data_IF_402759336353
#
_entry.id   IF_402759336353
#
_cell.length_a   1.000
_cell.length_b   1.000
_cell.length_c   1.000
_cell.angle_alpha   90.00
_cell.angle_beta   90.00
_cell.angle_gamma   90.00
#
_symmetry.space_group_name_H-M   'P 1'
#
loop_
_entity.id
_entity.type
_entity.pdbx_description
1 polymer ?
#
# COMPACT_ATOMS: atom_id res chain seq x y z
N UNK A 1 -24.43 -34.31 2.03
CA UNK A 1 -25.83 -32.94 2.47
C UNK A 1 -25.11 -32.04 3.33
N UNK A 2 -23.70 -31.33 2.46
CA UNK A 2 -23.17 -30.10 2.98
C UNK A 2 -23.50 -29.00 2.88
N UNK A 3 -24.11 -28.48 4.27
CA UNK A 3 -24.49 -27.35 4.65
C UNK A 3 -22.79 -26.18 3.98
N UNK A 4 -23.16 -25.67 2.92
CA UNK A 4 -22.54 -24.27 2.21
C UNK A 4 -22.64 -22.94 3.54
N UNK A 5 -21.56 -23.16 4.64
CA UNK A 5 -21.66 -21.88 5.10
C UNK A 5 -21.07 -20.98 4.59
N UNK A 6 -22.09 -20.46 3.70
CA UNK A 6 -21.45 -19.30 3.22
C UNK A 6 -20.65 -18.00 3.91
N UNK A 7 -19.38 -17.64 3.91
CA UNK A 7 -18.79 -16.92 4.52
C UNK A 7 -19.79 -16.12 3.88
N UNK A 8 -20.28 -15.14 5.29
CA UNK A 8 -21.66 -13.87 4.87
C UNK A 8 -20.29 -12.71 4.66
N UNK A 9 -19.90 -12.41 3.03
CA UNK A 9 -20.06 -10.91 2.76
C UNK A 9 -20.69 -10.48 3.78
N UNK A 10 -20.27 -9.43 4.49
CA UNK A 10 -21.09 -8.64 5.90
C UNK A 10 -21.94 -7.81 4.26
N UNK A 11 -23.12 -7.77 4.24
CA UNK A 11 -23.52 -7.04 3.30
C UNK A 11 -23.62 -5.79 4.24
N UNK A 12 -22.94 -4.41 3.72
CA UNK A 12 -22.68 -3.16 4.09
C UNK A 12 -23.28 -2.69 2.97
N UNK A 13 -23.61 -1.94 3.25
CA UNK A 13 -24.60 -1.07 2.23
C UNK A 13 -26.13 -1.52 1.46
N UNK A 14 -27.21 -1.72 2.02
CA UNK A 14 -28.61 -2.22 1.51
C UNK A 14 -28.96 -0.81 0.78
N UNK A 15 -28.44 0.22 0.50
CA UNK A 15 -28.29 1.32 -0.65
C UNK A 15 -27.20 1.62 -1.70
N UNK A 16 -26.55 1.16 -2.35
CA UNK A 16 -25.55 1.16 -3.64
C UNK A 16 -25.74 2.52 -4.15
N UNK A 17 -27.26 2.88 -4.22
CA UNK A 17 -27.45 3.83 -4.87
C UNK A 17 -27.05 5.52 -4.42
N UNK A 18 -27.45 5.45 -2.72
CA UNK A 18 -27.48 6.51 -1.99
C UNK A 18 -25.79 6.46 -1.82
N UNK A 19 -24.98 5.50 -1.85
CA UNK A 19 -23.37 5.92 -1.78
C UNK A 19 -22.94 6.70 -3.30
N UNK A 20 -23.29 6.48 -4.37
CA UNK A 20 -23.05 6.79 -5.76
C UNK A 20 -23.96 8.44 -5.73
N UNK A 21 -24.80 8.62 -4.48
CA UNK A 21 -25.27 10.28 -5.02
C UNK A 21 -23.89 10.88 -4.49
N UNK A 22 -23.95 10.15 -3.18
CA UNK A 22 -22.96 10.97 -2.12
C UNK A 22 -21.72 10.95 -2.71
N UNK A 23 -20.73 10.32 -3.23
CA UNK A 23 -19.52 10.26 -3.83
C UNK A 23 -19.87 11.13 -5.02
N UNK A 24 -21.22 11.04 -6.39
CA UNK A 24 -21.27 12.08 -7.65
C UNK A 24 -21.09 13.79 -6.93
N UNK A 25 -21.93 13.67 -5.31
CA UNK A 25 -22.10 14.94 -4.83
C UNK A 25 -20.72 15.96 -4.33
N UNK A 26 -19.85 14.90 -4.01
CA UNK A 26 -18.13 14.90 -3.45
C UNK A 26 -17.76 15.31 -4.77
N UNK A 27 -17.35 14.48 -5.69
CA UNK A 27 -17.20 14.92 -6.65
C UNK A 27 -17.16 16.37 -7.64
N UNK A 28 -18.41 16.87 -7.84
CA UNK A 28 -19.06 17.80 -8.21
C UNK A 28 -18.49 19.09 -7.47
N UNK A 29 -18.46 18.82 -5.39
CA UNK A 29 -17.86 19.81 -4.86
C UNK A 29 -16.05 19.91 -4.78
N UNK A 30 -15.91 18.65 -5.17
CA UNK A 30 -14.28 18.75 -5.73
C UNK A 30 -13.73 19.45 -6.90
N UNK A 31 -14.92 19.47 -7.80
CA UNK A 31 -14.27 20.11 -9.21
C UNK A 31 -14.75 21.87 -9.13
N UNK A 32 -15.89 22.28 -8.23
CA UNK A 32 -16.32 23.28 -7.63
C UNK A 32 -15.23 24.00 -7.24
N UNK A 33 -14.17 23.33 -6.23
CA UNK A 33 -12.89 23.72 -5.22
C UNK A 33 -11.84 24.05 -5.99
N UNK A 34 -11.92 23.23 -7.53
CA UNK A 34 -10.57 23.35 -8.11
C UNK A 34 -11.06 24.37 -8.93
N UNK A 35 -12.78 25.11 -9.63
CA UNK A 35 -12.62 26.29 -10.06
C UNK A 35 -12.25 27.09 -9.34
N UNK A 36 -12.81 27.46 -8.54
CA UNK A 36 -12.79 28.31 -7.13
C UNK A 36 -10.95 28.55 -7.09
N UNK A 37 -10.18 27.88 -7.13
CA UNK A 37 -8.75 27.80 -6.68
C UNK A 37 -8.10 28.42 -8.14
N UNK A 38 -8.67 27.77 -9.23
CA UNK A 38 -8.13 28.29 -10.60
C UNK A 38 -8.59 29.60 -11.19
N UNK A 39 -9.70 29.86 -10.69
CA UNK A 39 -10.85 31.20 -11.31
C UNK A 39 -9.83 32.58 -11.47
N UNK A 40 -8.96 32.91 -9.99
CA UNK A 40 -8.61 34.09 -10.03
C UNK A 40 -7.68 34.09 -11.47
N UNK A 41 -6.77 33.16 -11.63
CA UNK A 41 -5.50 32.70 -12.59
C UNK A 41 -5.92 32.96 -14.06
N UNK A 42 -7.59 32.09 -14.53
CA UNK A 42 -8.19 32.11 -15.77
C UNK A 42 -9.11 33.18 -15.60
N UNK A 43 -9.70 34.04 -15.10
CA UNK A 43 -10.43 35.39 -14.92
C UNK A 43 -10.30 35.80 -16.80
N UNK A 44 -9.09 36.61 -16.76
CA UNK A 44 -8.88 36.77 -18.20
C UNK A 44 -9.31 36.38 -19.14
N UNK A 45 -9.24 34.92 -19.41
CA UNK A 45 -9.85 34.28 -20.49
C UNK A 45 -11.39 34.11 -20.46
N UNK A 46 -11.86 33.84 -18.91
CA UNK A 46 -13.16 33.75 -18.74
C UNK A 46 -13.52 35.34 -18.82
N UNK A 47 -13.35 36.54 -18.85
CA UNK A 47 -13.39 37.93 -19.64
C UNK A 47 -13.58 37.88 -20.58
N UNK A 48 -12.83 36.97 -21.64
CA UNK A 48 -13.08 37.07 -23.35
C UNK A 48 -13.87 36.02 -23.53
N UNK A 49 -14.01 34.96 -23.00
CA UNK A 49 -14.75 33.91 -23.92
C UNK A 49 -16.36 33.75 -23.11
N UNK A 50 -16.39 33.85 -22.01
CA UNK A 50 -17.36 33.76 -21.12
C UNK A 50 -17.56 34.58 -20.19
N UNK A 51 -18.31 36.03 -20.12
CA UNK A 51 -18.40 37.04 -19.60
C UNK A 51 -19.31 37.16 -18.78
N UNK A 52 -20.39 35.96 -19.31
CA UNK A 52 -21.56 35.55 -18.05
C UNK A 52 -21.12 34.94 -16.79
N UNK A 53 -19.83 33.93 -16.88
CA UNK A 53 -19.24 33.55 -15.82
C UNK A 53 -18.94 34.52 -15.33
N UNK A 54 -17.73 35.68 -15.32
CA UNK A 54 -17.65 36.61 -14.58
C UNK A 54 -18.30 37.37 -14.20
N UNK A 55 -19.60 37.74 -14.50
CA UNK A 55 -20.80 38.40 -14.01
C UNK A 55 -21.23 37.80 -12.58
N UNK A 56 -21.30 35.95 -12.69
CA UNK A 56 -22.16 35.48 -11.44
C UNK A 56 -21.03 35.00 -10.57
N UNK A 57 -19.57 35.29 -11.10
CA UNK A 57 -18.48 34.61 -9.72
C UNK A 57 -17.50 35.28 -9.43
N UNK A 58 -17.65 36.67 -10.06
CA UNK A 58 -17.41 37.94 -9.71
C UNK A 58 -17.54 38.64 -8.56
N UNK A 59 -18.69 38.27 -8.03
CA UNK A 59 -19.24 38.60 -6.92
C UNK A 59 -18.82 38.16 -5.29
N UNK A 60 -18.72 36.39 -5.54
CA UNK A 60 -18.57 35.52 -4.83
C UNK A 60 -16.86 35.81 -4.95
N UNK A 61 -15.91 36.10 -5.64
CA UNK A 61 -14.70 36.45 -5.26
C UNK A 61 -14.40 37.83 -4.54
N UNK A 62 -15.33 38.56 -4.24
CA UNK A 62 -15.50 39.70 -4.16
C UNK A 62 -14.73 41.25 -5.45
N UNK A 63 -14.60 40.66 -6.40
CA UNK A 63 -14.21 41.04 -7.69
C UNK A 63 -14.93 42.50 -7.94
N UNK A 64 -14.41 43.45 -8.00
CA UNK A 64 -15.44 44.56 -9.00
C UNK A 64 -14.46 45.15 -10.01
N UNK A 65 -15.72 45.82 -10.77
CA UNK A 65 -14.27 46.96 -12.03
C UNK A 65 -13.68 48.23 -11.12
N UNK A 66 -12.73 48.00 -11.16
CA UNK A 66 -12.07 49.07 -10.39
C UNK A 66 -12.23 50.47 -10.81
N UNK A 67 -13.01 51.13 -10.31
CA UNK A 67 -14.07 52.75 -10.12
C UNK A 67 -12.63 53.52 -11.45
N UNK A 68 -11.43 53.96 -11.54
CA UNK A 68 -10.31 54.78 -12.52
C UNK A 68 -10.30 53.97 -13.45
N UNK A 69 -10.41 53.18 -13.79
CA UNK A 69 -10.44 52.04 -15.43
C UNK A 69 -11.56 51.87 -16.03
N UNK A 70 -12.66 52.06 -15.21
CA UNK A 70 -14.14 51.54 -15.77
C UNK A 70 -14.57 53.57 -16.09
N UNK A 71 -14.19 54.31 -15.08
CA UNK A 71 -14.63 55.75 -15.78
C UNK A 71 -12.98 56.38 -16.79
N UNK A 72 -12.48 55.80 -17.25
CA UNK A 72 -11.65 56.04 -18.19
C UNK A 72 -12.16 55.12 -19.15
N UNK A 73 -12.86 54.16 -19.70
CA UNK A 73 -13.26 53.39 -20.48
C UNK A 73 -14.66 53.92 -20.85
N UNK A 74 -15.55 54.40 -20.17
CA UNK A 74 -17.04 55.22 -20.11
C UNK A 74 -16.52 55.91 -21.04
N UNK A 75 -15.41 57.20 -20.83
CA UNK A 75 -14.97 58.72 -21.39
C UNK A 75 -14.89 58.22 -22.54
N UNK A 76 -13.62 57.46 -23.26
CA UNK A 76 -13.57 56.80 -24.88
C UNK A 76 -15.04 56.28 -25.08
N UNK A 77 -16.26 55.37 -24.54
CA UNK A 77 -17.24 55.32 -24.82
C UNK A 77 -18.10 56.73 -25.44
N UNK A 78 -18.16 57.78 -24.50
CA UNK A 78 -18.63 59.43 -24.50
C UNK A 78 -17.73 59.71 -25.42
N UNK A 79 -16.70 59.66 -25.91
CA UNK A 79 -16.05 59.82 -26.50
C UNK A 79 -16.71 59.75 -28.25
N UNK A 80 -16.44 58.41 -28.49
CA UNK A 80 -16.71 57.69 -29.69
C UNK A 80 -18.35 57.90 -30.45
N UNK A 81 -19.29 58.46 -29.24
CA UNK A 81 -20.67 58.63 -29.29
C UNK A 81 -20.88 60.20 -29.99
N UNK A 82 -19.68 61.21 -29.25
CA UNK A 82 -19.41 62.56 -29.56
C UNK A 82 -19.08 62.32 -30.90
N UNK A 83 -18.09 61.87 -31.24
CA UNK A 83 -17.39 62.44 -32.92
C UNK A 83 -18.21 61.93 -33.59
N UNK A 84 -19.10 60.72 -33.42
CA UNK A 84 -20.04 60.13 -34.40
C UNK A 84 -21.36 61.46 -34.58
N UNK A 85 -21.78 62.27 -33.07
CA UNK A 85 -22.87 63.73 -33.96
C UNK A 85 -22.31 64.69 -34.36
N UNK A 86 -20.80 65.06 -33.47
CA UNK A 86 -20.39 66.24 -33.45
C UNK A 86 -19.84 66.44 -34.62
N UNK A 87 -18.57 65.27 -34.62
CA UNK A 87 -17.43 65.53 -35.61
C UNK A 87 -15.97 65.60 -34.67
N UNK A 88 -15.37 65.21 -35.21
CA UNK A 88 -14.01 65.49 -34.55
C UNK A 88 -13.49 66.66 -33.64
N UNK A 89 -13.87 67.41 -35.20
CA UNK A 89 -13.29 69.31 -34.74
C UNK A 89 -14.06 70.10 -34.06
N UNK A 90 -15.52 69.55 -33.35
CA UNK A 90 -16.36 70.37 -32.54
C UNK A 90 -15.39 70.50 -30.93
N UNK A 91 -15.67 71.75 -30.03
CA UNK A 91 -15.43 71.92 -29.01
C UNK A 91 -15.45 71.17 -27.68
N UNK A 92 -17.06 70.59 -27.64
CA UNK A 92 -17.01 69.18 -27.00
C UNK A 92 -16.04 67.91 -27.14
N UNK A 93 -15.71 67.67 -28.19
CA UNK A 93 -14.85 66.69 -28.57
C UNK A 93 -13.66 66.49 -27.79
N UNK A 94 -13.08 68.37 -28.32
CA UNK A 94 -11.68 68.77 -27.44
C UNK A 94 -11.51 68.59 -26.01
N UNK A 95 -12.38 68.71 -25.40
CA UNK A 95 -12.40 68.60 -23.94
C UNK A 95 -12.86 67.45 -23.27
N UNK A 96 -13.44 66.25 -24.40
CA UNK A 96 -13.31 64.42 -23.61
C UNK A 96 -11.77 64.40 -24.03
N UNK A 97 -11.21 65.12 -25.37
CA UNK A 97 -10.06 64.34 -25.53
C UNK A 97 -8.96 65.06 -24.51
N UNK A 98 -9.24 66.29 -23.88
CA UNK A 98 -8.41 66.68 -22.87
C UNK A 98 -8.27 65.63 -21.41
N UNK A 99 -9.59 65.19 -20.84
CA UNK A 99 -10.25 64.58 -19.81
C UNK A 99 -9.32 63.57 -20.00
N UNK A 100 -9.54 62.82 -21.52
CA UNK A 100 -8.76 61.47 -21.73
C UNK A 100 -7.29 61.32 -21.35
N UNK A 101 -6.56 62.61 -21.50
CA UNK A 101 -5.48 62.65 -21.46
C UNK A 101 -4.54 63.36 -20.14
N UNK A 102 -5.64 63.55 -19.30
CA UNK A 102 -5.30 63.99 -17.99
C UNK A 102 -5.38 62.27 -17.38
N UNK A 103 -6.26 61.39 -17.47
CA UNK A 103 -6.95 60.44 -16.98
C UNK A 103 -5.71 59.10 -17.39
N UNK A 104 -5.48 59.58 -18.56
CA UNK A 104 -3.84 58.39 -18.80
C UNK A 104 -2.97 58.96 -18.44
N UNK A 105 -2.59 60.37 -17.76
CA UNK A 105 -1.54 60.43 -17.00
C UNK A 105 -1.88 60.14 -15.68
N UNK A 106 -2.73 59.72 -15.40
CA UNK A 106 -3.39 59.67 -13.60
C UNK A 106 -3.47 58.17 -13.73
N UNK A 107 -3.69 56.99 -14.75
CA UNK A 107 -3.57 56.09 -14.55
C UNK A 107 -2.20 55.46 -14.49
N UNK A 108 -1.44 56.41 -15.32
CA UNK A 108 0.22 56.12 -15.35
C UNK A 108 1.31 56.31 -14.23
N UNK A 109 0.68 57.26 -14.00
CA UNK A 109 1.34 57.57 -12.12
C UNK A 109 0.92 56.56 -10.83
N UNK A 110 -0.22 56.55 -11.03
CA UNK A 110 -1.16 55.89 -9.88
C UNK A 110 -1.47 54.68 -9.86
N UNK A 111 -1.04 54.07 -11.00
CA UNK A 111 -0.99 52.58 -11.45
C UNK A 111 -1.81 51.56 -10.73
N UNK A 112 -3.10 52.00 -11.08
CA UNK A 112 -4.35 50.87 -10.29
C UNK A 112 -4.26 49.72 -10.86
N UNK A 113 -3.09 49.02 -11.68
CA UNK A 113 -3.40 47.54 -11.92
C UNK A 113 -2.59 47.18 -10.71
N UNK A 114 -1.36 47.79 -9.78
CA UNK A 114 -0.57 47.45 -8.88
C UNK A 114 -1.24 46.63 -7.84
N UNK A 115 -3.00 46.85 -7.60
CA UNK A 115 -3.32 46.08 -6.39
C UNK A 115 -3.50 44.66 -6.42
N UNK A 116 -3.70 44.49 -7.66
CA UNK A 116 -4.13 43.02 -7.56
C UNK A 116 -2.74 42.21 -8.91
N UNK A 117 -1.45 42.67 -8.60
CA UNK A 117 -0.61 42.12 -9.25
C UNK A 117 -0.60 42.35 -10.93
N UNK A 118 -0.79 42.85 -11.43
CA UNK A 118 -0.68 43.36 -12.53
C UNK A 118 -0.28 44.60 -13.27
N UNK A 119 0.27 45.01 -12.41
CA UNK A 119 1.14 46.38 -13.48
C UNK A 119 1.93 45.76 -14.47
N UNK A 120 1.97 44.18 -15.21
CA UNK A 120 2.59 43.74 -16.32
C UNK A 120 1.57 44.28 -17.38
N UNK A 121 0.16 44.30 -17.07
CA UNK A 121 -0.66 44.61 -17.82
C UNK A 121 -0.90 46.05 -18.15
N UNK A 122 -0.18 47.18 -17.59
CA UNK A 122 -0.06 48.70 -17.74
C UNK A 122 1.24 48.53 -18.51
N UNK A 123 2.27 48.08 -18.39
CA UNK A 123 3.42 48.06 -19.06
C UNK A 123 2.98 47.80 -20.58
N UNK A 124 2.36 46.51 -20.85
CA UNK A 124 2.15 46.48 -21.97
C UNK A 124 0.95 47.14 -22.94
N UNK A 125 -0.21 47.79 -21.98
CA UNK A 125 -0.92 49.24 -22.41
C UNK A 125 0.08 50.18 -22.96
N UNK A 126 1.10 50.53 -22.09
CA UNK A 126 1.68 51.57 -22.07
C UNK A 126 2.92 51.44 -24.03
N UNK A 127 3.04 50.23 -23.90
CA UNK A 127 4.06 49.73 -24.67
C UNK A 127 3.20 49.75 -26.63
N UNK A 128 2.24 49.40 -26.24
CA UNK A 128 1.02 49.61 -27.41
C UNK A 128 0.90 50.64 -28.03
N UNK A 129 0.62 51.45 -26.97
CA UNK A 129 0.08 52.62 -27.04
C UNK A 129 1.94 53.94 -28.16
N UNK A 130 2.55 53.54 -27.34
CA UNK A 130 4.02 54.07 -27.99
C UNK A 130 4.48 53.48 -29.05
N UNK A 131 4.40 52.18 -29.42
CA UNK A 131 4.35 51.88 -30.97
C UNK A 131 3.24 52.15 -31.90
N UNK A 132 2.38 52.59 -31.28
CA UNK A 132 1.16 53.07 -32.06
C UNK A 132 1.35 54.72 -32.28
N UNK A 133 2.06 55.37 -31.73
CA UNK A 133 2.33 57.15 -31.76
C UNK A 133 3.66 56.89 -32.12
N UNK A 134 4.67 56.03 -32.12
CA UNK A 134 5.96 56.22 -32.44
C UNK A 134 6.51 56.88 -31.32
N UNK A 135 6.33 57.17 -30.25
CA UNK A 135 6.64 57.92 -29.03
C UNK A 135 7.30 56.97 -28.47
N UNK A 136 8.77 57.73 -27.82
CA UNK A 136 9.73 57.14 -26.75
C UNK A 136 8.98 56.81 -25.14
N UNK A 137 8.53 58.08 -24.52
CA UNK A 137 7.48 58.32 -23.40
C UNK A 137 5.93 57.74 -23.46
N UNK A 138 5.56 56.84 -22.60
CA UNK A 138 4.41 56.46 -22.42
C UNK A 138 3.23 57.68 -21.81
N UNK A 139 4.13 58.75 -21.40
CA UNK A 139 2.98 59.52 -21.13
C UNK A 139 2.47 60.50 -22.75
N UNK A 140 3.68 60.82 -23.44
CA UNK A 140 3.65 61.63 -24.46
C UNK A 140 3.04 60.91 -25.50
N UNK A 141 3.14 59.25 -25.61
CA UNK A 141 2.33 58.81 -26.40
C UNK A 141 0.87 58.71 -26.11
N UNK A 142 0.45 58.59 -24.76
CA UNK A 142 -1.46 58.85 -24.24
C UNK A 142 -1.70 60.44 -25.25
N UNK A 143 -0.41 61.30 -24.22
CA UNK A 143 -1.14 63.04 -24.98
C UNK A 143 -1.10 62.87 -26.52
N UNK A 144 -0.43 62.28 -27.04
CA UNK A 144 -0.34 62.53 -28.72
C UNK A 144 -1.54 61.62 -29.19
N UNK A 145 -2.26 60.15 -28.35
CA UNK A 145 -2.95 59.52 -29.11
C UNK A 145 -3.95 59.99 -28.67
N UNK A 146 -4.63 60.44 -28.36
CA UNK A 146 -5.92 61.33 -27.71
C UNK A 146 -5.73 63.51 -28.03
N UNK A 147 -5.10 63.38 -28.83
CA UNK A 147 -4.56 64.44 -29.67
C UNK A 147 -5.74 64.60 -31.09
N UNK A 148 -6.54 65.94 -31.25
CA UNK A 148 -7.27 66.01 -32.62
C UNK A 148 -6.51 66.13 -33.50
N UNK A 149 -4.84 66.57 -33.60
CA UNK A 149 -4.45 66.79 -34.45
C UNK A 149 -3.95 65.20 -34.97
N UNK A 150 -3.41 64.32 -34.29
CA UNK A 150 -2.96 62.46 -34.49
C UNK A 150 -4.51 62.13 -35.03
N UNK A 151 -5.64 62.38 -34.46
CA UNK A 151 -6.80 61.56 -34.78
C UNK A 151 -7.46 62.33 -36.03
N UNK A 152 -6.95 63.54 -36.39
CA UNK A 152 -7.55 63.83 -38.06
C UNK A 152 -6.34 63.97 -39.29
N UNK A 153 -5.29 63.01 -39.14
CA UNK A 153 -4.30 63.23 -39.51
C UNK A 153 -3.97 61.22 -39.79
N UNK A 154 -4.46 60.82 -38.65
CA UNK A 154 -4.58 59.27 -38.81
C UNK A 154 -5.94 59.15 -39.20
N UNK A 155 -6.76 58.29 -39.51
CA UNK A 155 -8.27 58.14 -39.84
C UNK A 155 -8.82 57.73 -38.10
N UNK A 156 -9.47 58.04 -37.80
CA UNK A 156 -10.04 58.32 -36.11
C UNK A 156 -10.68 56.95 -35.98
N UNK A 157 -11.22 56.30 -36.91
CA UNK A 157 -11.71 55.03 -36.67
C UNK A 157 -10.94 53.75 -36.82
N UNK A 158 -10.29 53.89 -37.35
CA UNK A 158 -8.76 52.94 -37.47
C UNK A 158 -8.03 53.07 -35.76
N UNK A 159 -7.93 54.38 -35.11
CA UNK A 159 -7.46 53.89 -34.09
C UNK A 159 -8.08 54.08 -33.10
N UNK A 160 -9.56 54.54 -33.03
CA UNK A 160 -10.49 53.78 -32.05
C UNK A 160 -10.92 51.90 -32.38
N UNK A 161 -10.88 51.04 -33.55
CA UNK A 161 -10.64 50.32 -33.47
C UNK A 161 -9.44 49.20 -33.00
N UNK A 162 -8.39 50.29 -33.15
CA UNK A 162 -6.76 49.36 -32.46
C UNK A 162 -7.18 49.81 -31.03
N UNK A 163 -7.38 50.64 -30.16
CA UNK A 163 -8.02 50.98 -28.91
C UNK A 163 -8.98 49.85 -28.28
N UNK A 164 -9.84 49.77 -28.83
CA UNK A 164 -11.23 48.85 -28.78
C UNK A 164 -11.23 47.46 -28.78
N UNK A 165 -9.91 47.31 -29.66
CA UNK A 165 -9.41 45.15 -29.78
C UNK A 165 -7.87 45.33 -29.25
N UNK A 166 -7.00 46.06 -28.89
CA UNK A 166 -5.91 45.75 -28.04
C UNK A 166 -5.65 46.80 -26.74
N UNK A 167 -6.60 47.27 -26.60
CA UNK A 167 -5.98 48.32 -25.46
C UNK A 167 -7.27 48.08 -24.40
N UNK A 168 -8.45 48.43 -24.58
CA UNK A 168 -9.47 47.72 -23.69
C UNK A 168 -9.58 46.77 -23.26
N UNK A 169 -9.43 45.80 -23.81
CA UNK A 169 -9.85 44.32 -23.30
C UNK A 169 -8.35 44.27 -21.96
N UNK A 170 -7.35 44.99 -22.17
CA UNK A 170 -6.05 45.10 -20.87
C UNK A 170 -6.82 45.75 -19.51
N UNK A 171 -7.42 46.98 -20.22
CA UNK A 171 -7.61 48.03 -18.77
C UNK A 171 -9.27 46.81 -18.60
N UNK A 172 -10.09 46.46 -19.02
CA UNK A 172 -11.23 45.75 -18.42
C UNK A 172 -10.41 44.59 -17.58
N UNK A 173 -9.51 44.21 -17.86
CA UNK A 173 -8.94 43.22 -17.36
C UNK A 173 -8.63 43.43 -15.43
N UNK A 174 -8.75 44.81 -15.46
CA UNK A 174 -8.01 45.66 -14.12
C UNK A 174 -9.89 45.41 -13.14
N UNK A 175 -9.49 45.20 -12.12
CA UNK A 175 -10.24 44.94 -10.64
C UNK A 175 -9.63 45.45 -9.89
N UNK A 176 -11.00 45.62 -8.89
CA UNK A 176 -10.69 45.85 -7.15
C UNK A 176 -11.11 44.90 -6.70
N UNK A 177 -10.54 43.96 -5.59
CA UNK A 177 -10.79 43.19 -4.47
C UNK A 177 -10.68 44.30 -3.19
N UNK A 178 -11.65 43.54 -1.84
CA UNK A 178 -11.49 44.13 -0.56
C UNK A 178 -10.63 43.34 -0.14
N UNK A 179 -9.72 44.09 0.49
CA UNK A 179 -9.00 43.74 2.05
C UNK A 179 -9.58 43.37 3.06
N UNK A 180 -9.84 42.23 3.55
CA UNK A 180 -10.69 42.27 4.60
C UNK A 180 -9.16 42.94 6.20
N UNK A 181 -9.94 42.68 7.26
CA UNK A 181 -9.33 42.94 8.94
C UNK A 181 -7.85 42.34 8.61
N UNK A 182 -7.91 41.11 8.15
CA UNK A 182 -6.57 40.54 8.32
C UNK A 182 -5.11 40.52 7.08
N UNK A 183 -5.70 41.63 5.94
CA UNK A 183 -4.96 41.59 5.11
C UNK A 183 -4.99 40.74 3.90
N UNK A 184 -6.11 39.57 3.73
CA UNK A 184 -6.10 38.52 2.75
C UNK A 184 -7.18 39.16 1.95
N UNK A 185 -7.33 38.85 0.84
CA UNK A 185 -8.74 39.11 0.34
C UNK A 185 -9.80 38.59 0.01
N UNK A 186 -11.16 39.28 0.47
CA UNK A 186 -12.42 38.86 0.36
C UNK A 186 -12.93 37.71 -0.21
N UNK A 187 -13.01 36.52 0.34
CA UNK A 187 -13.69 35.28 -0.44
C UNK A 187 -15.09 35.20 0.58
N UNK A 188 -15.88 34.67 -0.93
CA UNK A 188 -17.10 34.58 -0.07
C UNK A 188 -17.90 32.80 -0.67
N UNK A 189 -16.68 32.46 -1.27
CA UNK A 189 -17.01 30.83 -1.78
C UNK A 189 -17.19 29.83 -0.09
N UNK A 190 -17.11 30.41 0.96
CA UNK A 190 -17.68 29.20 1.76
C UNK A 190 -19.54 29.19 1.93
N UNK A 191 -19.96 30.24 1.55
CA UNK A 191 -21.43 30.38 1.33
C UNK A 191 -21.94 29.31 0.31
N UNK A 192 -21.51 29.13 -0.63
CA UNK A 192 -21.39 27.89 -1.93
C UNK A 192 -21.10 26.70 -1.58
N UNK A 193 -20.08 26.23 -0.94
CA UNK A 193 -19.43 25.00 0.12
C UNK A 193 -20.43 24.49 1.29
N UNK A 194 -21.01 25.91 2.04
CA UNK A 194 -21.39 24.96 3.00
C UNK A 194 -22.55 24.23 2.47
N UNK A 195 -23.60 24.47 1.64
CA UNK A 195 -24.29 23.07 1.34
C UNK A 195 -24.34 22.01 1.33
N UNK A 196 -22.75 21.83 1.05
CA UNK A 196 -22.20 20.50 0.56
C UNK A 196 -21.86 20.08 1.76
N UNK A 197 -20.96 21.07 2.65
CA UNK A 197 -20.45 20.49 4.18
C UNK A 197 -21.20 20.13 5.11
N UNK A 198 -23.03 20.97 4.78
CA UNK A 198 -23.71 20.20 5.63
C UNK A 198 -24.63 18.54 5.10
N UNK A 199 -24.03 18.65 3.79
CA UNK A 199 -25.02 17.16 3.56
C UNK A 199 -23.52 16.06 3.84
N UNK A 200 -22.08 16.57 3.56
CA UNK A 200 -20.88 15.25 4.51
C UNK A 200 -21.33 15.22 6.03
N UNK A 201 -21.59 16.30 6.42
CA UNK A 201 -21.30 16.18 7.86
C UNK A 201 -23.08 15.34 8.21
N UNK A 202 -23.86 15.69 7.70
CA UNK A 202 -25.47 14.82 7.87
C UNK A 202 -24.91 12.93 7.63
N UNK A 203 -24.08 12.98 6.23
CA UNK A 203 -23.60 11.55 5.92
C UNK A 203 -22.80 10.89 6.94
N UNK A 204 -21.66 11.39 7.39
CA UNK A 204 -20.83 11.77 7.93
C UNK A 204 -21.79 11.28 9.56
N UNK A 205 -21.89 11.80 9.82
CA UNK A 205 -22.92 11.43 11.62
C UNK A 205 -23.86 10.42 11.61
N UNK A 206 -24.78 10.61 10.36
CA UNK A 206 -25.41 9.17 10.53
C UNK A 206 -25.13 7.98 10.14
N UNK A 207 -23.96 8.00 9.57
CA UNK A 207 -23.17 6.78 9.16
C UNK A 207 -22.28 6.05 10.12
N UNK A 208 -21.30 7.30 11.06
CA UNK A 208 -20.26 6.93 12.60
C UNK A 208 -21.48 6.58 13.45
N UNK A 209 -22.65 7.05 13.78
CA UNK A 209 -24.18 6.39 14.61
C UNK A 209 -24.16 5.25 14.37
N UNK A 210 -24.21 5.07 12.99
CA UNK A 210 -25.11 3.84 12.34
C UNK A 210 -24.17 2.34 12.76
N UNK A 211 -23.03 2.78 12.50
CA UNK A 211 -21.61 1.74 12.83
C UNK A 211 -21.38 1.83 14.25
N UNK A 212 -21.22 2.50 15.03
CA UNK A 212 -21.45 2.51 16.72
C UNK A 212 -22.60 1.69 17.04
N UNK A 213 -23.97 2.16 16.24
CA UNK A 213 -24.99 1.33 17.53
C UNK A 213 -24.99 -0.44 16.65
N UNK A 214 -24.37 -0.87 15.59
CA UNK A 214 -23.97 -1.99 15.34
C UNK A 214 -22.87 -2.96 15.35
N UNK A 215 -22.11 -2.17 16.23
CA UNK A 215 -20.78 -2.46 16.87
C UNK A 215 -21.23 -2.22 18.32
N UNK A 216 -21.45 -2.95 19.23
CA UNK A 216 -21.18 -2.87 20.72
C UNK A 216 -20.15 -2.60 21.36
N UNK A 217 -19.16 -3.18 20.90
CA UNK A 217 -17.78 -3.26 21.77
C UNK A 217 -16.63 -1.81 20.93
N UNK A 218 -17.69 -0.70 20.32
CA UNK A 218 -17.00 0.54 19.33
C UNK A 218 -17.63 1.79 20.32
N UNK A 219 -16.96 2.84 20.49
CA UNK A 219 -17.40 3.83 20.89
C UNK A 219 -17.59 4.94 19.60
N UNK A 220 -18.60 5.70 19.61
CA UNK A 220 -19.04 6.35 18.75
C UNK A 220 -17.80 7.42 17.86
N UNK A 221 -16.39 7.98 19.11
CA UNK A 221 -15.32 8.29 18.67
C UNK A 221 -14.20 7.26 18.01
N UNK A 222 -14.37 5.95 18.20
CA UNK A 222 -13.13 5.17 17.23
C UNK A 222 -14.25 5.08 16.26
N UNK A 223 -15.68 4.88 15.84
CA UNK A 223 -16.50 4.84 14.66
C UNK A 223 -16.17 5.97 14.15
N UNK A 224 -15.66 6.89 14.65
CA UNK A 224 -15.41 8.43 13.54
C UNK A 224 -14.01 8.23 13.47
N UNK A 225 -13.09 7.68 14.12
CA UNK A 225 -11.34 7.38 13.50
C UNK A 225 -11.35 6.00 12.47
N UNK A 226 -12.36 5.31 12.32
CA UNK A 226 -12.27 4.43 11.48
C UNK A 226 -12.81 5.29 9.67
N UNK A 227 -13.56 5.97 9.83
CA UNK A 227 -13.58 7.29 8.78
C UNK A 227 -13.16 8.97 8.58
N UNK A 228 -11.90 8.28 9.33
CA UNK A 228 -11.07 9.73 9.74
C UNK A 228 -11.23 10.67 8.14
N UNK A 229 -10.61 9.88 7.07
CA UNK A 229 -10.67 10.25 5.86
C UNK A 229 -11.97 11.71 5.20
N UNK A 230 -13.02 10.94 5.80
CA UNK A 230 -13.86 11.93 5.70
C UNK A 230 -14.15 13.10 6.95
N UNK A 231 -13.20 13.14 7.34
CA UNK A 231 -13.57 14.37 8.26
C UNK A 231 -13.01 15.95 6.79
N UNK A 232 -11.60 15.37 5.88
CA UNK A 232 -11.57 16.10 5.02
C UNK A 232 -12.42 17.47 4.25
N UNK A 233 -13.65 16.26 4.47
CA UNK A 233 -15.01 16.75 3.50
C UNK A 233 -15.54 18.09 4.19
N UNK A 234 -15.22 17.98 5.45
CA UNK A 234 -16.16 18.99 6.43
C UNK A 234 -15.09 20.12 6.86
N UNK A 235 -13.72 20.12 6.29
CA UNK A 235 -12.81 21.25 6.94
C UNK A 235 -13.52 22.72 5.69
N UNK A 236 -13.21 23.20 6.44
CA UNK A 236 -13.63 24.81 5.41
C UNK A 236 -12.37 25.62 4.91
N UNK A 237 -10.73 25.09 5.63
CA UNK A 237 -10.00 25.11 4.90
C UNK A 237 -9.15 23.83 4.24
N UNK A 238 -8.08 24.26 3.76
CA UNK A 238 -7.23 23.15 2.97
C UNK A 238 -8.23 22.18 1.88
N UNK A 239 -9.03 23.03 1.49
CA UNK A 239 -10.07 22.35 0.09
C UNK A 239 -10.13 21.25 -0.11
N UNK A 240 -8.36 21.63 -0.53
CA UNK A 240 -7.77 20.42 -1.85
C UNK A 240 -7.61 19.08 -1.56
N UNK A 241 -7.47 19.15 -0.21
CA UNK A 241 -7.42 17.91 0.91
C UNK A 241 -8.80 16.64 0.44
N UNK A 242 -9.69 17.53 -0.22
CA UNK A 242 -10.76 17.23 -0.08
C UNK A 242 -10.96 15.65 -1.68
N UNK A 243 -9.62 15.85 -2.26
CA UNK A 243 -9.42 14.85 -3.43
C UNK A 243 -9.22 13.34 -2.40
N UNK A 244 -8.68 13.50 -0.79
CA UNK A 244 -8.47 11.78 -0.62
C UNK A 244 -9.76 11.13 -0.38
N UNK A 245 -11.03 11.54 0.16
CA UNK A 245 -12.31 11.06 0.65
C UNK A 245 -12.71 11.19 -0.86
N UNK A 246 -13.06 11.87 -1.77
CA UNK A 246 -13.42 11.83 -3.10
C UNK A 246 -13.01 10.67 -3.73
N UNK A 247 -11.72 10.43 -3.84
CA UNK A 247 -11.59 9.11 -4.61
C UNK A 247 -11.60 8.27 -4.06
N UNK A 248 -11.28 7.64 -2.43
CA UNK A 248 -11.64 6.88 -1.48
C UNK A 248 -13.49 6.69 -2.07
N UNK A 249 -14.55 7.65 -1.77
CA UNK A 249 -15.89 7.34 -2.29
C UNK A 249 -16.13 7.01 -3.43
N UNK A 250 -15.37 7.53 -4.75
CA UNK A 250 -15.89 7.06 -5.51
C UNK A 250 -15.29 5.40 -5.68
N UNK A 251 -14.55 5.09 -5.36
CA UNK A 251 -13.77 3.56 -5.31
C UNK A 251 -14.73 3.14 -4.37
N UNK A 252 -15.21 3.35 -3.27
CA UNK A 252 -16.25 2.56 -2.76
C UNK A 252 -17.86 2.40 -3.59
N UNK A 253 -18.23 3.18 -4.43
CA UNK A 253 -19.06 3.32 -4.95
C UNK A 253 -19.21 2.82 -6.59
N UNK A 254 -18.30 1.94 -6.97
CA UNK A 254 -17.83 1.41 -7.83
C UNK A 254 -17.87 2.68 -8.92
N UNK A 255 -17.35 3.54 -9.01
CA UNK A 255 -17.69 4.73 -9.93
C UNK A 255 -16.08 4.76 -10.32
N UNK A 256 -14.60 4.49 -10.29
CA UNK A 256 -13.68 4.44 -10.18
C UNK A 256 -13.10 3.17 -9.93
N UNK A 257 -12.62 2.54 -10.81
CA UNK A 257 -11.71 1.05 -10.39
C UNK A 257 -9.99 1.43 -10.06
N UNK A 258 -10.14 1.56 -8.86
CA UNK A 258 -8.71 1.26 -8.63
C UNK A 258 -7.85 0.33 -7.57
N UNK A 259 -8.84 -0.92 -7.98
CA UNK A 259 -8.33 -2.36 -7.59
C UNK A 259 -6.64 -2.23 -8.55
N UNK A 260 -5.97 -2.04 -9.28
CA UNK A 260 -4.63 -2.20 -9.43
C UNK A 260 -3.84 -1.45 -8.65
N UNK A 261 -4.03 0.01 -7.96
CA UNK A 261 -3.22 0.64 -6.81
C UNK A 261 -3.40 0.59 -5.95
N UNK A 262 -4.59 -0.49 -5.06
CA UNK A 262 -4.48 -1.25 -4.32
C UNK A 262 -3.88 -2.18 -3.90
N UNK A 263 -3.88 -2.84 -5.07
CA UNK A 263 -2.95 -4.62 -4.88
C UNK A 263 -1.34 -3.92 -4.91
N UNK A 264 -0.95 -2.81 -5.68
CA UNK A 264 0.56 -2.02 -5.55
C UNK A 264 0.48 -1.73 -3.85
N UNK A 265 0.15 -0.81 -3.38
CA UNK A 265 0.00 -0.28 -1.96
C UNK A 265 -0.17 -1.68 -0.87
N UNK A 266 -0.95 -2.68 -0.81
CA UNK A 266 -1.15 -3.66 -0.08
C UNK A 266 0.56 -4.35 0.02
N UNK A 267 0.58 -4.38 -1.04
CA UNK A 267 2.06 -5.42 -1.72
C UNK A 267 3.42 -4.65 -0.63
N UNK A 268 4.03 -3.02 -1.01
CA UNK A 268 4.61 -2.95 -0.25
C UNK A 268 4.81 -2.36 0.82
N UNK A 269 3.53 -2.16 1.74
CA UNK A 269 3.08 -2.13 3.08
C UNK A 269 3.04 -3.11 4.14
N UNK A 270 2.71 -4.64 3.03
CA UNK A 270 2.74 -5.93 3.48
C UNK A 270 4.36 -6.55 3.09
N UNK A 271 4.93 -6.14 2.65
CA UNK A 271 6.54 -6.69 2.65
C UNK A 271 7.35 -6.09 3.77
N UNK A 272 7.00 -4.58 3.55
CA UNK A 272 8.02 -3.86 4.74
C UNK A 272 7.42 -4.40 5.74
N UNK A 273 7.01 -4.54 6.77
CA UNK A 273 5.34 -5.24 7.68
C UNK A 273 6.11 -6.38 7.93
N UNK A 274 5.77 -7.90 7.00
CA UNK A 274 6.05 -9.34 7.02
C UNK A 274 7.32 -9.18 7.10
N UNK A 275 8.44 -8.23 6.90
CA UNK A 275 9.74 -8.86 7.26
C UNK A 275 10.08 -8.64 8.82
N UNK A 276 9.60 -7.24 9.52
CA UNK A 276 9.64 -7.62 10.91
C UNK A 276 9.47 -8.36 11.78
N UNK A 277 8.17 -8.89 11.08
CA UNK A 277 7.13 -9.78 12.01
C UNK A 277 7.58 -11.05 11.77
N UNK A 278 7.58 -11.47 10.76
CA UNK A 278 7.90 -12.68 10.55
C UNK A 278 9.21 -12.89 10.72
N UNK A 279 10.53 -12.62 11.00
CA UNK A 279 11.77 -12.88 11.31
C UNK A 279 11.87 -12.68 13.25
N UNK A 280 10.76 -12.07 13.89
CA UNK A 280 10.48 -11.90 14.87
C UNK A 280 9.08 -12.72 15.78
N UNK A 281 8.19 -13.02 14.67
CA UNK A 281 7.91 -14.33 15.02
C UNK A 281 8.41 -16.21 14.76
N UNK A 282 9.39 -16.33 13.86
CA UNK A 282 9.75 -17.51 13.54
C UNK A 282 11.26 -17.51 14.88
N UNK A 283 11.66 -16.76 14.94
CA UNK A 283 12.52 -16.25 16.35
C UNK A 283 11.14 -16.59 17.79
N UNK A 284 10.46 -16.12 18.11
CA UNK A 284 9.51 -16.28 19.17
C UNK A 284 9.08 -18.19 19.23
N UNK A 285 9.03 -18.48 17.85
CA UNK A 285 8.52 -19.88 18.03
C UNK A 285 9.72 -20.70 18.38
N UNK A 286 10.88 -20.67 17.79
CA UNK A 286 12.26 -21.58 17.92
C UNK A 286 12.72 -21.32 19.63
N UNK A 287 12.22 -19.91 20.19
CA UNK A 287 12.12 -19.95 21.93
C UNK A 287 11.52 -20.56 22.64
N UNK A 288 10.22 -20.75 21.96
CA UNK A 288 8.55 -21.47 22.66
C UNK A 288 8.78 -22.82 22.55
N UNK A 289 9.86 -23.58 21.17
CA UNK A 289 10.20 -24.72 21.60
C UNK A 289 11.60 -25.21 22.03
N UNK A 290 12.64 -23.97 22.67
CA UNK A 290 13.71 -24.11 23.25
C UNK A 290 13.45 -24.21 24.78
N UNK A 291 12.28 -23.51 25.07
CA UNK A 291 12.11 -23.47 26.27
C UNK A 291 10.82 -24.79 26.67
N UNK A 292 10.50 -25.37 25.66
CA UNK A 292 9.65 -27.11 25.74
C UNK A 292 10.54 -28.34 26.06
N UNK A 293 11.94 -27.13 25.33
CA UNK A 293 12.80 -28.52 25.33
C UNK A 293 13.71 -28.28 27.38
N UNK A 294 13.65 -27.52 27.39
CA UNK A 294 14.38 -26.62 29.08
C UNK A 294 13.68 -27.28 30.00
N UNK A 295 12.32 -27.26 29.89
CA UNK A 295 11.35 -27.99 30.72
C UNK A 295 10.75 -29.65 30.57
N UNK A 296 11.69 -30.17 29.89
CA UNK A 296 11.73 -31.91 29.64
C UNK A 296 9.85 -32.32 29.53
N UNK A 297 9.46 -31.34 28.55
CA UNK A 297 8.08 -31.72 28.39
C UNK A 297 8.30 -32.28 27.10
N UNK A 298 9.30 -32.45 26.32
CA UNK A 298 9.39 -32.97 24.70
C UNK A 298 9.62 -34.54 25.20
N UNK A 299 10.29 -35.35 26.27
CA UNK A 299 9.84 -36.23 26.44
C UNK A 299 8.76 -36.83 26.96
N UNK A 300 8.21 -35.91 28.00
CA UNK A 300 6.88 -36.23 27.93
C UNK A 300 5.86 -36.74 26.78
N UNK A 301 6.05 -35.67 25.67
CA UNK A 301 5.36 -35.40 24.43
C UNK A 301 5.66 -36.61 24.23
N UNK A 302 6.80 -37.17 23.30
CA UNK A 302 7.33 -38.28 22.90
C UNK A 302 6.59 -39.80 23.58
N UNK A 303 7.12 -39.82 24.96
CA UNK A 303 6.56 -40.83 25.38
C UNK A 303 5.28 -41.08 25.36
N UNK A 304 4.33 -39.88 26.27
CA UNK A 304 3.32 -39.85 26.51
C UNK A 304 1.98 -38.97 25.61
N UNK A 305 1.88 -39.70 24.49
CA UNK A 305 0.86 -39.02 23.40
C UNK A 305 -0.75 -39.01 23.85
N UNK A 306 -0.95 -39.75 25.05
CA UNK A 306 -2.20 -40.15 25.21
C UNK A 306 -2.55 -38.48 26.07
N UNK A 307 -1.59 -37.88 26.41
CA UNK A 307 -2.01 -36.74 27.69
C UNK A 307 -1.51 -35.28 26.77
N UNK A 308 -1.79 -35.43 25.35
CA UNK A 308 -1.68 -34.28 24.37
C UNK A 308 -2.61 -33.34 24.85
N UNK A 309 -3.09 -32.39 25.08
CA UNK A 309 -4.12 -31.17 24.52
C UNK A 309 -4.77 -31.64 23.50
N UNK A 310 -5.83 -30.99 23.68
CA UNK A 310 -6.62 -31.36 22.54
C UNK A 310 -6.29 -30.81 21.00
N UNK A 311 -5.51 -31.41 19.88
CA UNK A 311 -5.09 -30.94 19.33
C UNK A 311 -6.17 -31.08 17.88
N UNK A 312 -6.08 -30.53 16.94
CA UNK A 312 -7.28 -30.75 15.96
C UNK A 312 -6.64 -31.76 14.83
N UNK A 313 -7.68 -32.83 14.80
CA UNK A 313 -7.69 -34.08 13.87
C UNK A 313 -8.09 -33.89 12.71
N UNK A 314 -7.10 -33.55 11.86
CA UNK A 314 -7.14 -33.11 10.75
C UNK A 314 -7.75 -34.64 10.02
N UNK A 315 -7.21 -35.58 10.56
CA UNK A 315 -7.53 -36.99 10.29
C UNK A 315 -8.04 -38.13 10.79
N UNK A 316 -9.14 -39.28 10.70
CA UNK A 316 -9.25 -40.07 11.59
C UNK A 316 -8.09 -41.11 11.87
N UNK A 317 -7.14 -40.78 11.12
CA UNK A 317 -6.03 -42.25 11.49
C UNK A 317 -4.98 -41.78 12.40
N UNK A 318 -4.19 -42.69 13.25
CA UNK A 318 -3.16 -42.26 13.95
C UNK A 318 -1.91 -42.69 13.23
N UNK A 319 -1.81 -41.47 13.10
CA UNK A 319 -0.80 -40.90 11.90
C UNK A 319 1.18 -41.37 12.90
N UNK A 320 1.11 -41.34 13.92
CA UNK A 320 2.04 -41.98 14.48
C UNK A 320 2.05 -43.33 14.12
N UNK A 321 1.20 -44.49 14.20
CA UNK A 321 1.48 -46.07 14.02
C UNK A 321 1.03 -46.41 12.61
N UNK A 322 1.10 -45.45 11.95
CA UNK A 322 0.95 -45.43 10.51
C UNK A 322 2.88 -45.13 10.08
N UNK A 323 3.23 -43.81 10.34
CA UNK A 323 4.47 -43.21 10.35
C UNK A 323 5.57 -44.81 10.77
N UNK A 324 5.57 -45.51 11.93
CA UNK A 324 5.98 -46.53 12.67
C UNK A 324 6.13 -48.13 11.92
N UNK A 325 5.05 -47.89 11.59
CA UNK A 325 4.58 -49.30 10.19
C UNK A 325 5.74 -49.00 9.35
N UNK A 326 5.61 -47.68 8.50
CA UNK A 326 6.12 -47.24 6.95
C UNK A 326 7.59 -47.26 7.23
N UNK A 327 8.34 -46.81 8.47
CA UNK A 327 9.92 -46.71 8.59
C UNK A 327 10.05 -48.00 8.80
N UNK A 328 9.26 -49.14 9.73
CA UNK A 328 9.16 -50.93 9.72
C UNK A 328 9.70 -51.43 8.33
N UNK A 329 8.82 -51.28 7.67
CA UNK A 329 8.51 -51.45 5.91
C UNK A 329 9.84 -50.78 5.19
N UNK A 330 10.04 -49.50 5.03
CA UNK A 330 10.91 -49.17 4.24
C UNK A 330 12.77 -49.60 5.58
N UNK A 331 12.56 -49.91 6.78
CA UNK A 331 13.92 -50.38 6.93
C UNK A 331 13.85 -52.24 6.71
N UNK A 332 12.96 -52.61 6.51
CA UNK A 332 12.78 -54.21 6.00
C UNK A 332 13.23 -54.35 4.51
N UNK A 333 12.79 -53.65 4.03
CA UNK A 333 12.77 -54.12 2.51
C UNK A 333 13.89 -53.25 2.05
N UNK A 334 14.40 -51.93 2.24
CA UNK A 334 14.67 -50.95 1.56
C UNK A 334 16.26 -50.47 2.58
N UNK A 335 16.23 -50.99 3.32
CA UNK A 335 17.46 -50.19 4.58
C UNK A 335 17.96 -51.61 4.65
N UNK A 336 17.60 -52.84 4.95
CA UNK A 336 18.24 -54.34 5.28
C UNK A 336 19.28 -54.84 4.34
N UNK A 337 18.10 -54.88 2.66
CA UNK A 337 19.40 -55.75 2.18
C UNK A 337 20.56 -54.50 1.40
N UNK A 338 20.30 -53.39 1.34
CA UNK A 338 21.70 -52.26 1.27
C UNK A 338 22.88 -52.93 2.90
N UNK A 339 22.05 -53.24 3.82
CA UNK A 339 23.60 -52.89 4.93
C UNK A 339 23.70 -54.43 5.24
N UNK A 340 23.30 -55.81 4.16
CA UNK A 340 23.60 -56.89 4.62
C UNK A 340 25.40 -56.99 4.29
N UNK A 341 25.47 -56.56 3.13
CA UNK A 341 26.99 -56.52 3.28
C UNK A 341 28.06 -56.38 3.86
N UNK A 342 27.84 -55.05 4.84
CA UNK A 342 28.49 -54.65 6.04
C UNK A 342 28.06 -55.72 7.22
N UNK A 343 27.13 -56.00 7.26
CA UNK A 343 26.62 -56.96 8.55
C UNK A 343 27.61 -58.49 8.18
N UNK A 344 27.72 -58.77 6.86
CA UNK A 344 28.36 -59.94 6.12
C UNK A 344 30.39 -59.89 6.44
N UNK A 345 30.77 -58.65 6.48
CA UNK A 345 32.15 -58.40 6.91
C UNK A 345 31.75 -58.12 8.15
N UNK A 346 31.71 -57.68 8.98
CA UNK A 346 31.24 -57.45 10.33
C UNK A 346 31.44 -59.14 11.04
N UNK A 347 30.45 -59.64 10.49
CA UNK A 347 30.53 -61.17 11.07
C UNK A 347 31.17 -62.22 10.75
N UNK A 348 32.27 -61.79 9.17
CA UNK A 348 33.46 -62.29 8.98
C UNK A 348 34.45 -62.48 9.74
N UNK A 349 34.82 -60.33 10.28
CA UNK A 349 35.56 -59.95 10.99
C UNK A 349 35.49 -61.01 12.19
N UNK A 350 34.64 -60.59 13.22
CA UNK A 350 34.67 -61.64 14.27
C UNK A 350 34.66 -63.20 14.36
N UNK A 351 33.89 -63.78 13.08
CA UNK A 351 34.60 -65.43 13.28
C UNK A 351 36.08 -65.26 13.18
N UNK A 352 37.12 -64.50 12.05
CA UNK A 352 37.77 -64.89 11.64
C UNK A 352 38.94 -64.11 13.05
N UNK A 353 38.61 -63.10 13.78
CA UNK A 353 39.22 -62.65 14.71
C UNK A 353 39.08 -64.31 15.98
N UNK A 354 37.78 -64.91 16.45
CA UNK A 354 37.95 -65.72 17.02
C UNK A 354 38.38 -66.83 17.04
N UNK A 355 38.26 -67.34 15.70
CA UNK A 355 38.87 -68.96 15.12
C UNK A 355 40.42 -68.38 14.87
N UNK A 356 41.35 -67.57 15.13
CA UNK A 356 43.04 -67.11 15.42
C UNK A 356 43.13 -67.27 16.87
N UNK A 357 41.99 -67.09 17.73
CA UNK A 357 42.55 -66.84 18.78
C UNK A 357 41.91 -68.08 19.50
N UNK A 358 41.93 -69.73 18.37
CA UNK A 358 41.78 -71.14 19.37
C UNK A 358 42.59 -71.69 18.87
N UNK A 359 43.11 -72.80 19.97
CA UNK A 359 44.68 -73.58 19.80
C UNK A 359 43.97 -74.18 18.56
N UNK A 360 43.09 -74.60 17.93
CA UNK A 360 42.76 -75.51 16.97
C UNK A 360 42.80 -74.91 15.71
N UNK A 361 42.98 -73.72 15.59
CA UNK A 361 43.63 -73.32 14.69
C UNK A 361 45.27 -73.13 14.37
N UNK A 362 45.92 -72.75 15.05
CA UNK A 362 47.39 -72.71 14.94
C UNK A 362 47.86 -74.50 15.19
N UNK A 363 46.94 -75.72 15.24
CA UNK A 363 47.24 -77.18 15.22
C UNK A 363 47.43 -77.07 13.79
N UNK A 364 46.39 -76.54 12.96
CA UNK A 364 45.76 -76.96 11.62
C UNK A 364 46.78 -75.93 10.76
N UNK A 365 47.17 -75.02 11.01
CA UNK A 365 48.05 -73.85 10.75
C UNK A 365 49.79 -74.46 10.23
N UNK A 366 49.69 -75.48 11.52
CA UNK A 366 51.59 -76.39 10.91
C UNK A 366 50.99 -77.23 10.49
N UNK A 367 50.03 -77.89 9.64
CA UNK A 367 50.16 -78.93 8.59
C UNK A 367 50.16 -78.77 7.04
N UNK A 368 51.65 -79.30 6.76
CA UNK A 368 51.96 -78.66 5.46
C UNK A 368 50.76 -79.01 4.58
N UNK A 369 50.40 -78.32 3.31
CA UNK A 369 49.75 -78.48 2.72
C UNK A 369 47.46 -78.07 3.15
N UNK A 370 47.37 -77.54 4.43
CA UNK A 370 46.60 -77.06 4.72
C UNK A 370 46.09 -75.63 5.08
N UNK A 371 47.38 -75.03 4.68
CA UNK A 371 47.51 -73.49 5.72
C UNK A 371 46.24 -72.34 4.91
N UNK A 372 45.50 -73.08 4.00
CA UNK A 372 44.31 -72.23 3.66
C UNK A 372 43.00 -72.63 3.88
N UNK A 373 42.76 -73.68 4.15
CA UNK A 373 41.36 -73.79 4.67
C UNK A 373 41.22 -73.53 5.82
N UNK A 374 41.16 -72.73 6.66
CA UNK A 374 40.92 -72.26 7.44
C UNK A 374 40.39 -70.80 7.43
N UNK A 375 40.63 -69.43 6.00
CA UNK A 375 40.01 -68.55 5.85
C UNK A 375 39.17 -69.07 5.00
N UNK A 376 39.09 -70.61 4.19
CA UNK A 376 37.97 -70.06 3.42
C UNK A 376 36.81 -71.47 4.40
N UNK A 377 37.15 -71.58 5.24
CA UNK A 377 35.87 -71.77 6.25
C UNK A 377 35.25 -70.74 6.94
N UNK A 378 36.03 -69.73 7.51
CA UNK A 378 35.59 -68.55 8.04
C UNK A 378 34.72 -67.92 7.47
N UNK A 379 35.13 -67.77 5.91
CA UNK A 379 34.27 -67.22 4.73
C UNK A 379 32.93 -67.73 4.30
N UNK A 380 33.07 -69.14 4.50
CA UNK A 380 31.84 -69.92 4.41
C UNK A 380 30.76 -69.67 5.46
N UNK A 381 31.66 -69.75 6.45
CA UNK A 381 30.84 -69.61 7.91
C UNK A 381 30.19 -68.76 8.18
N UNK A 382 30.84 -67.39 8.14
CA UNK A 382 30.66 -65.45 7.98
C UNK A 382 28.63 -65.93 6.86
N UNK A 383 29.80 -66.00 5.74
CA UNK A 383 28.61 -65.90 4.50
C UNK A 383 27.09 -66.54 4.77
N UNK A 384 27.22 -67.94 5.13
CA UNK A 384 26.21 -69.00 5.54
C UNK A 384 25.74 -68.29 6.85
N UNK A 385 26.13 -67.94 7.87
CA UNK A 385 25.24 -67.71 8.91
C UNK A 385 25.22 -65.85 8.80
N UNK A 386 25.36 -64.78 7.93
CA UNK A 386 24.85 -64.10 7.76
C UNK A 386 23.72 -64.29 7.06
N UNK A 387 23.97 -64.82 5.81
CA UNK A 387 22.44 -65.09 5.01
C UNK A 387 21.20 -66.03 5.71
N UNK A 388 21.67 -66.54 6.59
CA UNK A 388 20.67 -67.59 7.92
C UNK A 388 20.14 -67.00 8.62
N UNK A 389 20.12 -65.74 9.13
CA UNK A 389 20.54 -64.97 10.17
C UNK A 389 19.32 -63.36 9.38
N UNK A 390 19.58 -63.07 8.42
CA UNK A 390 19.18 -62.64 7.36
C UNK A 390 18.00 -63.09 6.62
N UNK A 391 17.80 -64.06 6.40
CA UNK A 391 16.57 -65.10 6.08
C UNK A 391 15.74 -65.60 7.11
N UNK A 392 16.39 -65.69 8.19
CA UNK A 392 15.65 -65.91 9.40
C UNK A 392 14.84 -64.58 9.96
N UNK A 393 15.50 -64.01 9.86
CA UNK A 393 15.27 -62.57 10.38
C UNK A 393 13.69 -62.04 9.52
N UNK A 394 14.19 -61.98 8.15
CA UNK A 394 12.81 -61.63 7.35
C UNK A 394 12.19 -62.34 7.42
N UNK A 395 12.25 -63.91 7.89
CA UNK A 395 11.10 -64.57 7.95
C UNK A 395 10.37 -64.45 9.34
N UNK A 396 10.98 -63.94 10.69
CA UNK A 396 10.19 -64.29 11.81
C UNK A 396 9.77 -62.79 11.57
N UNK A 397 10.16 -61.61 11.10
CA UNK A 397 9.63 -60.70 11.21
C UNK A 397 8.44 -60.33 10.20
N UNK A 398 7.76 -61.57 9.51
CA UNK A 398 7.21 -61.86 8.58
C UNK A 398 5.87 -62.99 9.08
N UNK A 399 6.49 -63.30 10.44
CA UNK A 399 5.30 -64.47 11.10
C UNK A 399 4.70 -64.17 11.89
N UNK A 400 3.11 -64.45 12.15
CA UNK A 400 2.26 -63.67 13.51
C UNK A 400 2.49 -64.09 14.98
N UNK A 401 3.58 -64.73 14.88
CA UNK A 401 3.83 -65.21 16.49
C UNK A 401 5.51 -63.79 16.76
N UNK A 402 6.10 -64.17 15.89
CA UNK A 402 7.18 -63.27 16.10
C UNK A 402 6.93 -61.70 15.88
N UNK A 403 5.81 -61.10 15.19
CA UNK A 403 4.92 -59.96 14.92
C UNK A 403 4.46 -59.36 16.92
N UNK A 404 4.42 -60.66 17.65
CA UNK A 404 3.81 -60.30 18.80
C UNK A 404 5.08 -60.22 19.85
N UNK A 405 6.22 -60.78 19.46
CA UNK A 405 7.15 -61.25 20.03
C UNK A 405 8.14 -59.61 20.10
N UNK A 406 8.14 -58.87 19.01
CA UNK A 406 8.72 -58.16 18.40
C UNK A 406 7.97 -56.71 19.14
N UNK A 407 6.24 -56.76 18.85
CA UNK A 407 5.45 -56.22 19.90
C UNK A 407 5.64 -55.65 21.28
N UNK A 408 6.57 -56.82 21.98
CA UNK A 408 6.46 -57.03 23.69
C UNK A 408 8.22 -56.41 23.66
N UNK A 409 8.73 -56.71 23.00
CA UNK A 409 10.21 -56.55 22.48
C UNK A 409 10.40 -54.93 22.63
N UNK A 410 9.43 -54.42 21.66
CA UNK A 410 9.62 -52.93 21.42
C UNK A 410 9.49 -52.40 22.72
N UNK A 411 7.92 -52.85 23.36
CA UNK A 411 7.29 -52.54 24.68
C UNK A 411 7.98 -52.26 25.17
N UNK A 412 8.88 -53.43 25.58
CA UNK A 412 10.11 -53.37 27.00
C UNK A 412 11.16 -52.21 26.74
N UNK A 413 11.49 -52.51 25.50
CA UNK A 413 12.33 -51.27 24.86
C UNK A 413 12.05 -50.01 25.16
N UNK A 414 11.07 -49.69 25.00
CA UNK A 414 10.67 -48.55 25.23
C UNK A 414 10.86 -48.14 26.65
N UNK A 415 10.24 -49.05 27.60
CA UNK A 415 9.81 -48.74 28.77
C UNK A 415 11.28 -48.42 29.54
N UNK A 416 12.32 -49.05 29.05
CA UNK A 416 13.65 -49.19 29.36
C UNK A 416 14.18 -47.96 29.15
N UNK A 417 14.08 -47.49 27.98
CA UNK A 417 14.83 -46.18 27.30
C UNK A 417 14.61 -45.21 27.89
N UNK A 418 12.76 -45.09 27.94
CA UNK A 418 12.07 -43.69 28.62
C UNK A 418 12.66 -43.92 30.08
N UNK A 419 13.14 -44.76 30.79
CA UNK A 419 13.58 -44.72 32.34
C UNK A 419 15.29 -44.23 32.04
N UNK A 420 15.97 -45.06 31.11
CA UNK A 420 17.20 -44.50 31.12
C UNK A 420 17.10 -42.96 30.46
N UNK A 421 16.76 -42.26 29.53
CA UNK A 421 16.72 -40.89 29.03
C UNK A 421 15.94 -40.11 30.16
N UNK A 422 15.14 -40.72 31.09
CA UNK A 422 14.62 -39.76 32.14
C UNK A 422 15.63 -39.61 33.27
N UNK A 423 16.66 -40.56 33.42
CA UNK A 423 17.93 -40.23 34.32
C UNK A 423 18.27 -39.10 33.59
N UNK A 424 18.13 -37.90 35.00
CA UNK A 424 19.12 -36.43 35.06
C UNK A 424 20.43 -36.19 34.12
N UNK A 425 21.07 -37.01 34.27
CA UNK A 425 22.10 -36.44 33.44
C UNK A 425 22.29 -36.60 31.78
N UNK A 426 21.62 -37.53 31.34
CA UNK A 426 20.93 -37.95 29.82
C UNK A 426 20.07 -36.53 29.28
N UNK A 427 18.57 -36.48 30.27
CA UNK A 427 18.46 -35.67 29.49
C UNK A 427 18.97 -34.26 29.31
N UNK A 428 19.97 -33.72 30.48
CA UNK A 428 20.42 -32.46 30.18
C UNK A 428 21.14 -32.43 29.18
N UNK A 429 21.93 -33.56 29.04
CA UNK A 429 23.26 -33.28 27.70
C UNK A 429 22.42 -33.18 26.55
N UNK A 430 21.26 -34.30 26.15
CA UNK A 430 19.86 -34.40 25.31
C UNK A 430 19.43 -32.94 24.89
N UNK A 431 18.81 -32.37 26.15
CA UNK A 431 18.32 -31.03 26.28
C UNK A 431 19.06 -29.94 25.21
N UNK A 432 20.32 -30.00 26.19
CA UNK A 432 21.45 -28.91 25.68
C UNK A 432 21.84 -28.93 23.64
N UNK A 433 21.99 -30.27 23.74
CA UNK A 433 22.17 -30.84 21.83
C UNK A 433 21.05 -29.95 21.67
N UNK A 434 19.93 -30.43 21.64
CA UNK A 434 18.55 -30.22 21.23
C UNK A 434 18.55 -28.38 20.97
N UNK A 435 18.76 -27.46 22.29
CA UNK A 435 18.75 -26.33 22.31
C UNK A 435 19.68 -25.78 21.79
N UNK A 436 21.16 -26.24 21.30
CA UNK A 436 21.85 -25.54 20.02
C UNK A 436 21.60 -25.34 18.58
N UNK A 437 20.85 -26.92 18.46
CA UNK A 437 20.71 -26.95 17.11
C UNK A 437 19.61 -25.80 16.51
N UNK A 438 18.41 -25.35 18.00
CA UNK A 438 17.77 -25.37 17.58
C UNK A 438 18.07 -23.38 17.38
N UNK A 439 19.62 -23.41 18.67
CA UNK A 439 19.85 -21.99 18.35
C UNK A 439 20.90 -21.55 16.86
N UNK A 440 21.40 -23.28 16.09
CA UNK A 440 21.72 -22.38 15.04
C UNK A 440 20.78 -22.41 13.72
N UNK A 441 19.56 -23.33 13.82
CA UNK A 441 18.56 -23.20 12.98
C UNK A 441 17.64 -21.65 13.00
N UNK A 442 17.73 -20.92 14.16
CA UNK A 442 17.68 -19.57 14.26
C UNK A 442 18.69 -18.98 13.91
N UNK A 443 19.66 -18.91 13.83
CA UNK A 443 20.88 -17.86 13.17
C UNK A 443 20.13 -18.33 11.70
N UNK A 444 20.07 -18.96 10.83
CA UNK A 444 19.82 -19.32 9.86
C UNK A 444 18.45 -18.69 9.30
N UNK A 445 17.57 -19.16 9.88
CA UNK A 445 16.07 -18.23 9.69
C UNK A 445 16.05 -17.40 8.97
N UNK A 446 16.62 -16.47 10.53
CA UNK A 446 17.09 -15.08 10.01
C UNK A 446 17.62 -14.27 8.82
N UNK A 447 19.14 -15.75 9.00
CA UNK A 447 19.99 -14.81 7.28
C UNK A 447 19.05 -15.33 6.18
N UNK A 448 18.23 -16.51 5.95
CA UNK A 448 17.67 -16.89 5.33
C UNK A 448 16.14 -15.92 4.75
N UNK A 449 15.70 -14.78 5.97
CA UNK A 449 15.02 -13.98 5.52
C UNK A 449 15.78 -12.70 4.91
N UNK A 450 16.54 -12.14 5.26
CA UNK A 450 17.51 -11.49 4.91
C UNK A 450 18.11 -11.46 3.25
N UNK A 451 18.34 -12.67 3.32
CA UNK A 451 19.43 -13.05 1.59
C UNK A 451 18.01 -13.07 1.12
N UNK A 452 16.50 -13.73 0.93
CA UNK A 452 15.69 -13.98 -0.06
C UNK A 452 14.55 -13.19 -0.20
N UNK A 453 14.35 -12.29 1.31
CA UNK A 453 13.05 -11.45 0.65
C UNK A 453 11.87 -12.17 1.31
N UNK A 454 10.53 -11.59 1.95
CA UNK A 454 9.57 -11.59 2.58
C UNK A 454 8.49 -12.28 1.57
N UNK A 455 8.67 -12.07 0.34
CA UNK A 455 8.15 -12.00 -0.87
C UNK A 455 7.39 -13.56 -1.29
N UNK A 456 8.56 -14.49 -0.92
CA UNK A 456 8.07 -16.29 -0.99
C UNK A 456 7.18 -16.48 -0.34
N UNK A 457 7.75 -16.27 0.98
CA UNK A 457 6.75 -16.56 2.76
C UNK A 457 5.33 -15.50 2.40
N UNK A 458 4.98 -14.55 1.51
CA UNK A 458 3.79 -14.19 1.47
C UNK A 458 3.14 -15.35 0.64
N UNK A 459 3.35 -15.35 -0.43
CA UNK A 459 3.06 -16.01 -1.78
C UNK A 459 2.65 -17.79 -0.66
N UNK A 460 3.23 -18.22 -0.12
CA UNK A 460 2.98 -19.48 0.74
C UNK A 460 2.02 -19.20 1.95
N UNK A 461 2.17 -17.97 2.06
CA UNK A 461 0.86 -18.08 3.54
C UNK A 461 -0.47 -17.99 2.47
N UNK A 462 -0.28 -17.16 1.66
CA UNK A 462 -1.36 -16.87 0.63
C UNK A 462 -2.20 -18.32 0.09
N UNK A 463 -1.55 -19.11 0.12
CA UNK A 463 -1.76 -20.32 -0.58
C UNK A 463 -2.41 -21.01 0.66
N UNK A 464 -1.83 -21.21 1.87
CA UNK A 464 -2.01 -22.35 3.33
C UNK A 464 -3.01 -21.54 3.52
N UNK A 465 -3.89 -20.33 3.40
CA UNK A 465 -4.66 -19.46 3.72
C UNK A 465 -5.89 -19.75 2.92
N UNK A 466 -5.89 -19.90 1.60
CA UNK A 466 -7.18 -20.36 0.37
C UNK A 466 -7.16 -21.51 1.09
N UNK A 467 -6.23 -22.43 1.46
CA UNK A 467 -6.82 -24.23 1.91
C UNK A 467 -7.78 -24.48 3.10
N UNK A 468 -7.23 -23.45 4.14
CA UNK A 468 -7.95 -23.50 5.83
C UNK A 468 -8.87 -22.51 5.47
N UNK A 469 -9.93 -22.01 4.38
CA UNK A 469 -10.93 -21.44 4.06
C UNK A 469 -11.75 -21.71 3.10
N UNK A 470 -11.36 -23.17 2.73
CA UNK A 470 -12.58 -23.83 1.63
C UNK A 470 -13.12 -24.59 2.14
#
# INVERSE_FOLDING_TARGET
MTSKKDIKKDPVYRNRWFERIIAILALLNLCLVVFDMTYIHLRDLYLQVLPSLTQVYDPIEDIQPHPETQNYLNKVTELETQVLQTGLSSPPVESLLEELRLLSSRMIEDNPFDAVNKSGTLAKIKHEIRLRTNEQFAREAFTKFWSQAYLSQQNWQSEINFFNSKIRPLIQSNYYRDIGRFGNFVNHFWLIDLPFVIIFALDFLARTFYISRRNPNLNWLEAMLRRWYDIFLLLPFWRWLRIIPVTIRLYQADLLNLEPLRSQLNHDFAVSFAEEITEMVGIQLIDQMQDTIRQGELARWLFHPETRKPYVQVNERNEVKFIATRLVNIGIYDVLPQVQPNLEALIHHTIASTFKDSPAYQQIQNIPGLNHLPNQLTEKLARNLSQSAYKNLTKALSDPVAAELTSRLMTNFRDVLEMELQKKHNTQEFQSLLIDMLEEIKINYVKGIADSGVEKILDEANQIHKILYK
#
